data_IF_644629256094
#
_entry.id   IF_644629256094
#
_cell.length_a   1.000
_cell.length_b   1.000
_cell.length_c   1.000
_cell.angle_alpha   90.00
_cell.angle_beta   90.00
_cell.angle_gamma   90.00
#
_symmetry.space_group_name_H-M   'P 1'
#
loop_
_entity.id
_entity.type
_entity.pdbx_description
1 polymer ?
#
# COMPACT_ATOMS: atom_id res chain seq x y z
N UNK A 1 -1.42 12.45 6.43
CA UNK A 1 -1.44 11.70 5.10
C UNK A 1 -2.72 11.96 4.16
N UNK A 2 -2.95 11.63 3.28
CA UNK A 2 -3.91 12.27 2.13
C UNK A 2 -5.08 10.85 2.46
N UNK A 3 -6.25 10.96 2.30
CA UNK A 3 -7.19 10.17 2.37
C UNK A 3 -7.49 8.97 1.77
N UNK A 4 -7.15 8.93 0.39
CA UNK A 4 -6.83 7.60 -0.54
C UNK A 4 -5.51 6.43 -0.15
N UNK A 5 -4.67 7.15 0.27
CA UNK A 5 -3.72 6.21 0.75
C UNK A 5 -3.75 5.57 1.90
N UNK A 6 -4.91 6.21 2.93
CA UNK A 6 -5.29 5.46 3.97
C UNK A 6 -6.49 4.55 3.58
N UNK A 7 -6.94 4.85 2.67
CA UNK A 7 -7.73 3.80 2.21
C UNK A 7 -7.64 2.41 1.68
N UNK A 8 -6.36 2.74 1.07
CA UNK A 8 -5.54 1.44 0.33
C UNK A 8 -5.10 0.67 1.75
N UNK A 9 -4.68 1.35 2.31
CA UNK A 9 -3.65 0.81 3.70
C UNK A 9 -4.79 -0.04 4.29
N UNK A 10 -5.76 0.14 4.70
CA UNK A 10 -7.08 -0.47 5.12
C UNK A 10 -7.53 -1.44 4.63
N UNK A 11 -7.77 -0.86 3.28
CA UNK A 11 -8.05 -2.43 1.76
C UNK A 11 -6.86 -3.21 1.96
N UNK A 12 -5.36 -2.95 1.77
CA UNK A 12 -4.56 -3.91 2.15
C UNK A 12 -4.62 -4.88 3.39
N UNK A 13 -5.07 -4.52 4.45
CA UNK A 13 -5.31 -5.17 5.88
C UNK A 13 -6.21 -5.82 5.46
N UNK A 14 -7.38 -5.35 5.34
CA UNK A 14 -8.63 -6.28 4.95
C UNK A 14 -8.22 -7.92 4.28
N UNK A 15 -7.59 -7.66 3.58
CA UNK A 15 -6.94 -9.11 2.39
C UNK A 15 -5.55 -9.84 3.34
N UNK A 16 -5.44 -9.34 4.48
CA UNK A 16 -4.56 -10.05 5.09
C UNK A 16 -3.32 -9.67 4.64
N UNK A 17 -2.92 -8.41 4.55
CA UNK A 17 -1.51 -7.87 3.91
C UNK A 17 -1.11 -6.56 4.77
N UNK A 18 0.08 -6.87 5.31
CA UNK A 18 0.54 -5.98 6.20
C UNK A 18 1.28 -4.98 5.49
N UNK A 19 0.35 -3.76 5.75
CA UNK A 19 0.48 -2.39 5.14
C UNK A 19 0.98 -1.02 6.22
N UNK A 20 2.15 -0.32 5.71
CA UNK A 20 2.68 0.62 6.23
C UNK A 20 2.70 1.77 5.60
N UNK A 21 1.70 2.95 6.11
CA UNK A 21 2.21 4.23 5.45
C UNK A 21 3.02 4.73 5.75
N UNK A 22 4.01 5.67 5.03
CA UNK A 22 5.44 6.15 5.60
C UNK A 22 5.47 7.01 4.60
N UNK A 23 6.20 8.58 5.12
CA UNK A 23 6.79 9.47 4.36
C UNK A 23 8.17 8.97 3.43
N UNK A 24 8.16 8.45 2.26
CA UNK A 24 9.01 8.50 1.42
C UNK A 24 10.17 9.60 1.74
N UNK A 25 11.31 9.11 1.39
CA UNK A 25 12.47 10.39 1.22
C UNK A 25 12.79 11.52 0.52
N UNK A 26 11.60 11.69 -0.08
CA UNK A 26 11.46 12.98 -1.16
C UNK A 26 9.83 13.59 0.12
N UNK A 27 9.29 13.44 1.00
CA UNK A 27 8.48 13.72 1.87
C UNK A 27 6.73 13.37 0.98
N UNK A 28 7.15 12.63 0.59
CA UNK A 28 5.48 12.43 -0.56
C UNK A 28 5.19 10.83 0.11
N UNK A 29 3.73 10.77 0.04
CA UNK A 29 3.70 9.26 0.78
C UNK A 29 3.84 7.80 -0.21
N UNK A 30 4.44 7.13 0.49
CA UNK A 30 4.93 5.55 0.11
C UNK A 30 3.86 4.80 0.77
N UNK A 31 3.27 3.30 0.17
CA UNK A 31 2.79 2.27 0.70
C UNK A 31 3.77 1.42 0.75
N UNK A 32 3.86 0.46 2.06
CA UNK A 32 4.64 -0.58 1.87
C UNK A 32 3.78 -1.59 1.93
N UNK A 33 3.56 -2.88 1.29
CA UNK A 33 2.70 -3.76 1.91
C UNK A 33 3.69 -4.64 1.94
N UNK A 34 3.41 -6.20 2.89
CA UNK A 34 4.47 -7.15 3.04
C UNK A 34 3.13 -8.19 2.93
N UNK A 35 3.54 -9.61 2.63
CA UNK A 35 2.94 -10.89 2.93
C UNK A 35 3.99 -12.07 2.62
N UNK A 36 4.14 -12.27 3.55
CA UNK A 36 5.22 -13.60 3.81
C UNK A 36 7.03 -12.88 3.63
N UNK A 37 7.08 -13.75 2.07
CA UNK A 37 8.39 -13.02 1.91
C UNK A 37 8.87 -11.76 0.70
N UNK A 38 7.33 -11.81 0.46
CA UNK A 38 7.28 -10.31 -0.75
C UNK A 38 7.46 -9.23 -0.04
N UNK A 39 8.02 -8.16 0.07
CA UNK A 39 7.82 -7.28 0.23
C UNK A 39 8.01 -5.53 -0.76
N UNK A 40 6.76 -5.28 -0.75
CA UNK A 40 6.84 -4.36 -2.44
C UNK A 40 6.24 -2.93 -1.74
N UNK A 41 6.72 -1.83 -2.59
CA UNK A 41 6.62 -0.05 -2.04
C UNK A 41 5.69 0.40 -3.19
N UNK A 42 4.92 1.46 -3.12
CA UNK A 42 4.14 1.87 -3.80
C UNK A 42 4.26 3.42 -3.45
N UNK A 43 4.66 4.64 -4.59
CA UNK A 43 4.57 5.91 -4.36
C UNK A 43 3.84 6.42 -5.49
N UNK A 44 2.74 5.31 -6.18
CA UNK A 44 1.59 5.80 -7.17
C UNK A 44 0.37 5.43 -6.77
N UNK A 45 -0.63 6.02 -7.01
CA UNK A 45 -1.20 5.33 -5.86
C UNK A 45 -2.64 4.70 -7.10
N UNK A 46 -2.50 4.48 -7.84
CA UNK A 46 -3.40 3.96 -9.11
C UNK A 46 -2.31 2.39 -9.52
N UNK A 47 -0.90 2.40 -9.21
CA UNK A 47 -0.40 1.38 -9.26
C UNK A 47 -0.65 0.22 -8.21
N UNK A 48 -0.65 0.91 -6.96
CA UNK A 48 -0.93 0.56 -5.60
C UNK A 48 -2.17 -0.10 -5.59
N UNK A 49 -3.25 0.47 -6.27
CA UNK A 49 -4.54 0.05 -6.91
C UNK A 49 -4.90 -0.71 -7.15
N UNK A 50 -4.50 -1.14 -8.22
CA UNK A 50 -4.32 -2.18 -9.33
C UNK A 50 -3.29 -3.04 -8.98
N UNK A 51 -2.39 -2.97 -7.91
CA UNK A 51 -1.98 -4.43 -7.47
C UNK A 51 -2.74 -4.66 -6.43
N UNK A 52 -3.12 -4.17 -5.54
CA UNK A 52 -4.20 -4.58 -4.27
C UNK A 52 -5.35 -5.38 -4.90
N UNK A 53 -5.86 -5.33 -6.03
CA UNK A 53 -7.26 -5.67 -6.69
C UNK A 53 -6.84 -7.18 -7.31
N UNK A 54 -5.41 -7.51 -7.95
CA UNK A 54 -5.14 -8.73 -7.92
C UNK A 54 -4.53 -9.18 -7.06
N UNK A 55 -4.30 -9.05 -5.30
CA UNK A 55 -3.68 -9.91 -4.70
C UNK A 55 -4.47 -10.01 -3.62
N UNK A 56 -5.85 -9.15 -3.80
CA UNK A 56 -6.93 -9.96 -2.93
C UNK A 56 -7.42 -10.66 -3.53
N UNK A 57 -7.69 -10.64 -5.22
CA UNK A 57 -8.98 -11.79 -5.45
C UNK A 57 -10.20 -10.82 -6.27
#
# INVERSE_FOLDING_TARGET
MPKPWLTLQARALLVGLRASLLAGDDGRPELVVSRWAMTRSFRDLREAEAWLARAGG
#
